data_IF_987036034900
#
_entry.id   IF_987036034900
#
_cell.length_a   1.000
_cell.length_b   1.000
_cell.length_c   1.000
_cell.angle_alpha   90.00
_cell.angle_beta   90.00
_cell.angle_gamma   90.00
#
_symmetry.space_group_name_H-M   'P 1'
#
loop_
_entity.id
_entity.type
_entity.pdbx_description
1 polymer ?
#
# COMPACT_ATOMS: atom_id res chain seq x y z
N UNK A 1 22.68 30.50 -27.17
CA UNK A 1 22.56 29.09 -27.08
C UNK A 1 24.19 28.90 -26.05
N UNK A 2 24.90 29.77 -26.28
CA UNK A 2 26.14 29.63 -25.90
C UNK A 2 26.53 30.79 -24.13
N UNK A 3 25.17 30.67 -23.98
CA UNK A 3 25.03 31.76 -22.78
C UNK A 3 25.51 31.41 -21.61
N UNK A 4 26.42 31.54 -20.69
CA UNK A 4 27.55 31.24 -19.81
C UNK A 4 26.57 30.85 -18.07
N UNK A 5 25.76 31.74 -17.75
CA UNK A 5 24.70 31.63 -17.32
C UNK A 5 23.34 30.02 -17.48
N UNK A 6 22.74 30.74 -18.96
CA UNK A 6 21.81 29.21 -19.33
C UNK A 6 22.63 27.74 -19.40
N UNK A 7 24.31 27.79 -18.98
CA UNK A 7 24.48 26.04 -19.20
C UNK A 7 24.99 26.02 -17.55
N UNK A 8 24.92 26.76 -16.50
CA UNK A 8 25.09 26.69 -15.31
C UNK A 8 23.81 26.35 -15.18
N UNK A 9 22.11 26.73 -15.00
CA UNK A 9 21.47 26.48 -14.99
C UNK A 9 20.50 25.14 -15.54
N UNK A 10 21.34 24.76 -16.67
CA UNK A 10 20.98 23.99 -17.41
C UNK A 10 21.85 22.46 -16.35
N UNK A 11 22.44 23.00 -16.22
CA UNK A 11 23.29 21.97 -15.29
C UNK A 11 22.91 21.51 -13.99
N UNK A 12 22.44 22.66 -13.22
CA UNK A 12 21.54 22.38 -11.91
C UNK A 12 19.97 21.72 -12.37
N UNK A 13 19.89 22.19 -13.49
CA UNK A 13 18.37 21.08 -13.14
C UNK A 13 18.75 19.86 -13.81
N UNK A 14 19.56 19.78 -14.42
CA UNK A 14 19.88 18.40 -14.94
C UNK A 14 20.31 17.51 -13.72
N UNK A 15 20.99 17.85 -12.94
CA UNK A 15 21.48 16.81 -11.72
C UNK A 15 20.13 17.08 -10.70
N UNK A 16 19.59 17.77 -10.87
CA UNK A 16 17.42 17.88 -9.88
C UNK A 16 17.02 16.02 -10.40
N UNK A 17 16.67 16.64 -11.66
CA UNK A 17 16.53 15.38 -12.46
C UNK A 17 17.15 13.99 -12.04
N UNK A 18 18.17 13.97 -11.82
CA UNK A 18 19.06 12.84 -12.33
C UNK A 18 18.73 12.66 -10.71
N UNK A 19 19.31 13.11 -9.53
CA UNK A 19 18.83 13.54 -8.03
C UNK A 19 17.21 12.54 -8.10
N UNK A 20 16.29 13.13 -8.57
CA UNK A 20 15.16 12.47 -8.40
C UNK A 20 14.66 11.13 -9.17
N UNK A 21 15.43 11.24 -10.23
CA UNK A 21 15.06 9.76 -11.04
C UNK A 21 16.01 8.66 -9.88
N UNK A 22 17.28 8.96 -9.46
CA UNK A 22 18.27 7.90 -8.30
C UNK A 22 17.50 7.69 -6.88
N UNK A 23 16.89 8.92 -6.55
CA UNK A 23 16.22 8.21 -5.66
C UNK A 23 14.59 7.54 -5.28
N UNK A 24 14.01 7.71 -6.52
CA UNK A 24 12.43 6.88 -7.37
C UNK A 24 13.46 5.47 -7.58
N UNK A 25 14.43 4.65 -8.05
CA UNK A 25 14.87 3.59 -8.39
C UNK A 25 15.55 3.40 -6.78
N UNK A 26 15.63 4.02 -6.15
CA UNK A 26 16.45 3.89 -4.52
C UNK A 26 17.95 3.41 -4.52
N UNK A 27 18.73 4.56 -5.42
CA UNK A 27 19.71 4.99 -5.24
C UNK A 27 20.15 5.81 -4.22
N UNK A 28 19.62 5.86 -3.49
CA UNK A 28 19.51 7.18 -2.51
C UNK A 28 21.32 7.57 -1.95
N UNK A 29 21.90 6.36 -1.33
CA UNK A 29 23.16 7.36 -1.04
C UNK A 29 23.98 7.91 -2.45
N UNK A 30 23.73 7.64 -3.47
CA UNK A 30 24.08 8.18 -4.72
C UNK A 30 23.37 10.10 -5.14
N UNK A 31 21.97 9.43 -4.83
CA UNK A 31 21.46 11.03 -4.74
C UNK A 31 21.94 12.12 -3.86
N UNK A 32 22.44 11.43 -2.75
CA UNK A 32 22.45 12.44 -1.50
C UNK A 32 24.00 13.02 -1.72
N UNK A 33 24.57 11.84 -2.16
CA UNK A 33 25.93 12.63 -2.71
C UNK A 33 25.77 13.66 -4.00
N UNK A 34 25.10 13.00 -4.92
CA UNK A 34 25.33 14.36 -6.33
C UNK A 34 24.22 15.47 -5.61
N UNK A 35 23.16 15.23 -4.93
CA UNK A 35 22.34 16.70 -4.29
C UNK A 35 23.53 17.53 -3.38
N UNK A 36 24.57 17.12 -2.70
CA UNK A 36 25.74 17.42 -1.75
C UNK A 36 26.92 18.38 -2.76
N UNK A 37 26.94 17.96 -3.61
CA UNK A 37 28.24 18.18 -4.93
C UNK A 37 27.43 19.30 -5.79
N UNK A 38 26.23 19.16 -6.00
CA UNK A 38 25.52 20.26 -6.76
C UNK A 38 24.75 21.50 -5.83
N UNK A 39 24.79 21.30 -4.64
CA UNK A 39 24.10 22.27 -3.82
C UNK A 39 22.42 22.24 -4.07
N UNK A 40 22.36 20.99 -4.43
CA UNK A 40 20.68 21.01 -4.50
C UNK A 40 19.41 20.36 -4.09
N UNK A 41 20.47 20.46 -2.56
CA UNK A 41 19.76 19.43 -1.34
C UNK A 41 18.14 20.06 -0.95
N UNK A 42 18.28 21.22 -1.29
CA UNK A 42 16.97 22.26 -0.58
C UNK A 42 16.00 21.92 -2.10
N UNK A 43 16.47 21.53 -2.88
CA UNK A 43 15.65 21.35 -4.42
C UNK A 43 15.39 19.94 -4.48
N UNK A 44 15.36 18.90 -3.56
CA UNK A 44 15.47 17.56 -3.72
C UNK A 44 14.97 17.12 -2.30
N UNK A 45 13.54 16.28 -2.71
CA UNK A 45 12.91 15.50 -1.52
C UNK A 45 13.70 14.38 -0.97
N UNK A 46 14.67 14.32 -0.26
CA UNK A 46 15.50 13.21 0.19
C UNK A 46 14.78 12.51 1.03
N UNK A 47 14.57 13.33 2.16
CA UNK A 47 13.54 13.05 2.99
C UNK A 47 12.59 12.05 2.82
N UNK A 48 11.74 12.53 2.09
CA UNK A 48 10.32 12.15 1.54
C UNK A 48 10.53 10.13 0.66
N UNK A 49 11.60 10.60 0.41
CA UNK A 49 12.04 9.48 -0.97
C UNK A 49 12.74 8.40 0.13
N UNK A 50 13.20 8.62 1.56
CA UNK A 50 14.36 7.90 1.88
C UNK A 50 12.63 6.95 2.85
N UNK A 51 11.90 7.51 3.62
CA UNK A 51 10.33 7.50 4.24
C UNK A 51 9.95 6.25 3.18
N UNK A 52 9.42 6.82 1.94
CA UNK A 52 8.97 5.70 0.79
C UNK A 52 9.68 4.50 0.70
N UNK A 53 11.22 4.36 0.69
CA UNK A 53 11.85 3.48 0.65
C UNK A 53 11.81 2.51 1.72
N UNK A 54 11.86 2.76 3.14
CA UNK A 54 11.87 2.48 4.09
C UNK A 54 10.13 1.86 4.17
N UNK A 55 9.36 1.98 3.81
CA UNK A 55 8.32 1.62 3.78
C UNK A 55 7.94 0.47 2.78
N UNK A 56 8.32 0.96 1.55
CA UNK A 56 8.68 -0.65 0.48
C UNK A 56 9.24 -1.67 1.18
N UNK A 57 10.29 -1.49 1.34
CA UNK A 57 11.47 -2.23 2.17
C UNK A 57 10.60 -2.99 3.59
N UNK A 58 9.88 -2.74 3.84
CA UNK A 58 9.20 -3.04 4.84
C UNK A 58 8.00 -3.66 4.31
N UNK A 59 7.42 -3.64 3.57
CA UNK A 59 6.36 -4.34 2.51
C UNK A 59 7.14 -5.22 2.11
N UNK A 60 7.98 -5.65 0.90
CA UNK A 60 9.09 -6.62 0.33
C UNK A 60 9.69 -7.34 1.37
N UNK A 61 9.21 -6.88 2.48
CA UNK A 61 9.76 -8.04 3.75
C UNK A 61 11.03 -8.65 2.90
N UNK A 62 12.42 -7.67 3.11
CA UNK A 62 13.39 -7.83 3.37
C UNK A 62 14.00 -9.37 2.48
N UNK A 63 14.38 -9.71 1.29
CA UNK A 63 14.36 -10.73 0.19
C UNK A 63 15.62 -10.67 0.60
N UNK A 64 16.62 -11.76 1.50
CA UNK A 64 17.84 -12.01 1.43
C UNK A 64 17.54 -13.22 2.62
N UNK A 65 17.62 -14.23 2.47
CA UNK A 65 17.43 -15.62 3.24
C UNK A 65 16.01 -16.67 3.70
N UNK A 66 15.22 -16.39 2.52
CA UNK A 66 14.79 -18.13 2.55
C UNK A 66 13.33 -18.40 3.60
N UNK A 67 13.03 -17.51 3.92
CA UNK A 67 12.20 -17.44 5.20
C UNK A 67 10.71 -17.27 4.53
N UNK A 68 10.13 -17.70 4.05
CA UNK A 68 8.55 -16.91 3.61
C UNK A 68 7.59 -17.01 4.84
N UNK A 69 7.90 -16.88 5.78
CA UNK A 69 7.09 -17.13 6.79
C UNK A 69 7.10 -15.81 7.57
N UNK A 70 6.77 -14.55 7.68
CA UNK A 70 6.51 -13.87 8.91
C UNK A 70 6.92 -12.22 8.90
N UNK A 71 7.63 -11.98 8.00
CA UNK A 71 7.91 -10.41 8.05
C UNK A 71 7.93 -9.46 6.89
N UNK A 72 6.11 -10.05 6.55
CA UNK A 72 5.70 -8.71 5.90
C UNK A 72 4.92 -7.37 6.47
N UNK A 73 5.79 -6.93 7.17
CA UNK A 73 5.15 -6.01 8.04
C UNK A 73 4.39 -4.84 7.57
N UNK A 74 2.99 -4.79 7.88
CA UNK A 74 2.03 -3.44 7.04
C UNK A 74 2.15 -2.45 7.58
N UNK A 75 2.80 -2.30 9.41
CA UNK A 75 2.81 -1.73 10.65
C UNK A 75 3.01 -0.39 9.86
N UNK A 76 4.34 -0.15 9.32
CA UNK A 76 4.95 1.18 9.09
C UNK A 76 4.20 1.90 7.62
N UNK A 77 3.50 1.14 6.99
CA UNK A 77 2.64 1.46 5.74
C UNK A 77 1.30 1.87 6.06
N UNK A 78 0.70 1.44 7.35
CA UNK A 78 -0.63 1.43 8.27
C UNK A 78 -0.55 3.22 8.69
N UNK A 79 0.52 3.00 9.56
CA UNK A 79 1.17 4.17 10.25
C UNK A 79 1.40 5.63 9.38
N UNK A 80 1.91 5.53 8.13
CA UNK A 80 1.97 6.46 7.36
C UNK A 80 0.57 6.85 6.79
N UNK A 81 -0.10 5.66 6.56
CA UNK A 81 -1.77 6.13 6.03
C UNK A 81 -2.39 6.73 6.71
N UNK A 82 -2.45 6.81 8.31
CA UNK A 82 -2.87 7.42 9.43
C UNK A 82 -2.30 8.55 9.66
N UNK A 83 -1.29 9.27 9.17
CA UNK A 83 -0.38 10.44 9.16
C UNK A 83 -0.74 11.08 8.11
N UNK A 84 -1.36 10.77 6.90
CA UNK A 84 -1.78 10.88 5.54
C UNK A 84 -3.37 11.05 5.44
N UNK A 85 -3.99 10.64 6.57
CA UNK A 85 -5.54 10.16 5.98
C UNK A 85 -6.67 10.90 5.15
N UNK A 86 -5.82 12.01 6.04
CA UNK A 86 -6.92 13.33 5.24
C UNK A 86 -6.27 13.90 3.25
N UNK A 87 -4.84 13.37 3.13
CA UNK A 87 -4.51 13.69 1.66
C UNK A 87 -5.23 12.33 1.31
N UNK A 88 -4.97 11.42 1.78
CA UNK A 88 -5.59 9.57 1.00
C UNK A 88 -6.62 9.96 0.75
N UNK A 89 -8.27 10.46 1.34
CA UNK A 89 -8.92 10.38 1.76
C UNK A 89 -9.44 11.51 0.39
N UNK A 90 -8.60 12.66 0.44
CA UNK A 90 -9.09 13.49 -1.15
C UNK A 90 -9.05 12.74 -2.38
N UNK A 91 -8.03 11.83 -2.60
CA UNK A 91 -7.52 11.20 -3.83
C UNK A 91 -8.24 9.96 -4.04
N UNK A 92 -9.00 9.65 -2.76
CA UNK A 92 -10.04 8.36 -3.02
C UNK A 92 -9.15 7.02 -3.02
N UNK A 93 -7.80 6.88 -2.06
CA UNK A 93 -6.97 5.91 -2.49
C UNK A 93 -7.35 4.89 -1.70
N UNK A 94 -6.96 3.29 -2.16
CA UNK A 94 -7.34 1.87 -1.84
C UNK A 94 -6.16 1.47 -1.12
N UNK A 95 -4.92 2.71 -0.47
CA UNK A 95 -3.76 2.11 0.03
C UNK A 95 -4.15 1.44 1.30
N UNK A 96 -4.97 1.66 2.38
CA UNK A 96 -4.81 1.61 3.67
C UNK A 96 -5.82 0.39 3.64
N UNK A 97 -6.94 -0.26 2.71
CA UNK A 97 -7.70 -1.18 2.37
C UNK A 97 -6.98 -2.33 1.93
N UNK A 98 -6.02 -2.51 0.78
CA UNK A 98 -5.54 -3.09 0.06
C UNK A 98 -4.05 -3.48 1.88
N UNK A 99 -3.41 -2.99 2.41
CA UNK A 99 -2.81 -3.15 3.21
C UNK A 99 -3.50 -3.96 4.20
N UNK A 100 -4.87 -3.72 5.02
CA UNK A 100 -5.62 -4.45 5.61
C UNK A 100 -5.88 -5.74 4.75
N UNK A 101 -6.16 -5.54 3.67
CA UNK A 101 -5.91 -7.42 2.77
C UNK A 101 -5.16 -7.51 3.16
N UNK A 102 -3.63 -7.31 2.65
CA UNK A 102 -2.39 -8.23 2.97
C UNK A 102 -2.41 -8.25 4.52
N UNK A 103 -2.40 -7.88 5.48
CA UNK A 103 -2.18 -8.34 6.86
C UNK A 103 -3.57 -9.49 7.11
N UNK A 104 -4.35 -9.39 6.42
CA UNK A 104 -5.71 -10.38 6.62
C UNK A 104 -4.78 -11.75 5.67
N UNK A 105 -4.96 -11.86 4.79
CA UNK A 105 -3.63 -12.52 4.10
C UNK A 105 -3.27 -13.05 4.77
N UNK A 106 -1.78 -12.88 5.10
CA UNK A 106 -0.64 -13.22 5.97
C UNK A 106 -1.53 -14.02 6.98
N UNK A 107 -2.31 -13.59 8.06
CA UNK A 107 -3.17 -14.38 9.32
C UNK A 107 -3.63 -15.83 8.61
N UNK A 108 -4.52 -15.67 7.57
CA UNK A 108 -4.61 -17.08 6.30
C UNK A 108 -3.96 -18.01 6.29
N UNK A 109 -2.31 -17.09 5.82
CA UNK A 109 -1.58 -18.07 5.48
C UNK A 109 -0.77 -18.63 6.80
N UNK A 110 -0.51 -17.88 7.91
CA UNK A 110 -0.37 -18.50 9.15
C UNK A 110 -0.95 -19.93 9.82
N UNK A 111 -2.15 -20.07 9.27
CA UNK A 111 -3.07 -20.57 9.80
C UNK A 111 -3.95 -20.04 10.81
N UNK A 112 -3.66 -18.56 11.05
CA UNK A 112 -4.57 -17.92 12.12
C UNK A 112 -5.92 -17.93 12.17
N UNK A 113 -6.58 -18.43 11.53
CA UNK A 113 -8.14 -18.61 10.96
C UNK A 113 -8.82 -17.63 11.95
N UNK A 114 -9.07 -17.79 13.40
CA UNK A 114 -9.64 -17.17 14.47
C UNK A 114 -9.24 -15.51 14.69
N UNK A 115 -8.09 -15.30 14.64
CA UNK A 115 -7.70 -14.36 14.44
C UNK A 115 -7.97 -13.28 12.84
N UNK A 116 -8.22 -13.91 12.25
CA UNK A 116 -8.58 -13.08 10.96
C UNK A 116 -9.67 -12.97 10.92
N UNK A 117 -10.30 -13.90 11.20
CA UNK A 117 -11.71 -13.59 11.55
C UNK A 117 -12.20 -12.15 12.36
N UNK A 118 -11.25 -12.37 13.62
CA UNK A 118 -11.51 -11.28 14.21
C UNK A 118 -11.10 -10.09 14.13
N UNK A 119 -9.49 -10.06 13.36
CA UNK A 119 -9.15 -8.99 12.44
C UNK A 119 -10.36 -8.03 11.13
N UNK A 120 -10.94 -9.04 10.71
CA UNK A 120 -11.81 -9.06 9.85
C UNK A 120 -12.91 -7.99 9.90
N UNK A 121 -13.64 -8.14 11.29
CA UNK A 121 -14.69 -7.72 11.94
C UNK A 121 -14.52 -6.18 12.48
N UNK A 122 -12.96 -6.06 12.92
CA UNK A 122 -12.42 -5.13 13.42
C UNK A 122 -12.37 -3.89 11.91
N UNK A 123 -11.91 -4.19 11.33
CA UNK A 123 -11.41 -3.52 9.76
C UNK A 123 -12.14 -3.40 8.51
N UNK A 124 -13.28 -4.50 8.21
CA UNK A 124 -14.08 -4.25 7.19
C UNK A 124 -15.67 -4.11 7.41
N UNK A 125 -15.97 -3.59 8.51
CA UNK A 125 -16.84 -3.96 9.18
C UNK A 125 -18.34 -3.39 8.53
N UNK A 126 -18.21 -2.22 7.60
CA UNK A 126 -19.02 -1.51 6.87
C UNK A 126 -19.37 -2.49 5.62
N UNK A 127 -17.83 -3.63 5.15
CA UNK A 127 -18.65 -4.58 4.08
C UNK A 127 -19.47 -5.44 4.51
N UNK A 128 -18.88 -6.05 6.21
CA UNK A 128 -19.83 -7.22 6.71
C UNK A 128 -21.35 -6.65 6.59
N UNK A 129 -21.54 -5.99 7.15
CA UNK A 129 -23.19 -5.47 7.24
C UNK A 129 -23.76 -5.16 6.06
N UNK A 130 -22.95 -4.68 4.49
CA UNK A 130 -23.79 -4.44 3.57
C UNK A 130 -23.67 -6.45 2.73
N UNK A 131 -23.23 -7.39 3.16
CA UNK A 131 -23.15 -8.62 3.11
C UNK A 131 -24.30 -9.56 3.42
N UNK A 132 -24.56 -8.72 4.73
CA UNK A 132 -25.69 -9.58 5.60
C UNK A 132 -27.37 -9.15 5.27
N UNK A 133 -27.60 -7.64 4.85
CA UNK A 133 -28.50 -6.97 3.97
C UNK A 133 -28.89 -7.95 2.83
N UNK A 134 -27.82 -8.54 1.83
CA UNK A 134 -28.22 -9.20 0.92
C UNK A 134 -28.95 -10.67 1.21
N UNK A 135 -28.82 -11.07 2.43
CA UNK A 135 -28.93 -12.52 3.10
C UNK A 135 -30.68 -12.56 3.57
N UNK A 136 -31.06 -11.22 4.16
CA UNK A 136 -32.14 -10.71 4.86
C UNK A 136 -33.12 -10.12 3.93
N UNK A 137 -33.15 -10.23 2.54
CA UNK A 137 -34.04 -8.87 1.79
C UNK A 137 -35.40 -9.83 1.39
N UNK A 138 -35.96 -9.46 2.83
CA UNK A 138 -37.53 -9.52 3.07
C UNK A 138 -38.23 -9.11 3.87
N UNK A 139 -37.78 -7.78 4.61
CA UNK A 139 -38.49 -6.45 4.84
C UNK A 139 -37.93 -5.35 4.08
N UNK A 140 -38.98 -3.89 3.97
CA UNK A 140 -38.81 -3.00 3.48
C UNK A 140 -38.25 -1.85 4.53
N UNK A 141 -38.08 -0.58 4.36
CA UNK A 141 -38.31 0.88 5.37
C UNK A 141 -36.62 0.89 5.70
N UNK A 142 -36.09 2.27 5.76
CA UNK A 142 -36.30 3.36 5.47
C UNK A 142 -34.97 4.33 5.33
N UNK A 143 -35.02 5.08 4.83
CA UNK A 143 -33.57 6.58 4.47
C UNK A 143 -32.82 6.55 5.59
N UNK A 144 -31.54 6.96 5.38
CA UNK A 144 -30.13 7.16 5.56
C UNK A 144 -29.11 7.23 4.61
N UNK A 145 -28.88 8.62 4.72
CA UNK A 145 -27.96 8.60 3.34
C UNK A 145 -26.43 8.45 3.16
N UNK A 146 -26.74 7.17 3.09
CA UNK A 146 -25.05 6.38 2.40
C UNK A 146 -24.88 5.85 1.29
N UNK A 147 -24.77 6.28 0.71
CA UNK A 147 -24.73 5.78 -0.76
C UNK A 147 -24.32 4.07 -0.88
N UNK A 148 -25.90 3.84 -1.33
CA UNK A 148 -25.88 2.17 -1.50
C UNK A 148 -24.83 2.05 -2.52
N UNK A 149 -23.29 0.96 -2.76
CA UNK A 149 -22.40 0.52 -2.97
C UNK A 149 -23.15 -0.61 -3.82
N UNK A 150 -23.40 -0.57 -5.15
CA UNK A 150 -23.30 -1.18 -6.02
C UNK A 150 -22.74 -2.40 -6.27
N UNK A 151 -23.17 -4.00 -6.81
CA UNK A 151 -22.62 -5.05 -6.76
C UNK A 151 -21.43 -4.91 -7.55
N UNK A 152 -21.29 -3.69 -8.11
CA UNK A 152 -20.03 -3.08 -9.54
C UNK A 152 -19.12 -2.74 -8.57
N UNK A 153 -18.97 -2.31 -7.11
CA UNK A 153 -18.20 -1.79 -6.40
C UNK A 153 -16.47 -3.07 -6.37
N UNK A 154 -15.26 -2.74 -6.99
CA UNK A 154 -14.21 -3.50 -6.89
C UNK A 154 -13.75 -4.13 -5.78
N UNK A 155 -14.09 -2.98 -4.80
CA UNK A 155 -13.49 -3.49 -3.58
C UNK A 155 -14.59 -4.03 -2.45
N UNK A 156 -15.51 -4.61 -2.59
CA UNK A 156 -16.76 -5.56 -2.46
C UNK A 156 -15.82 -6.82 -3.07
N UNK A 157 -15.78 -6.59 -4.26
CA UNK A 157 -15.50 -7.87 -4.91
C UNK A 157 -14.01 -8.59 -4.14
N UNK A 158 -13.32 -7.49 -4.14
CA UNK A 158 -11.89 -8.14 -4.08
C UNK A 158 -12.07 -8.43 -1.97
N UNK A 159 -13.51 -7.75 -1.43
CA UNK A 159 -13.24 -7.87 -0.07
C UNK A 159 -14.12 -9.84 0.25
N UNK A 160 -14.50 -10.00 -0.80
CA UNK A 160 -15.44 -11.06 -1.07
C UNK A 160 -14.32 -12.19 -1.37
N UNK A 161 -13.71 -12.11 -2.47
CA UNK A 161 -12.48 -12.81 -2.57
C UNK A 161 -11.29 -12.81 -1.48
N UNK A 162 -11.24 -12.14 -0.62
CA UNK A 162 -10.32 -12.17 0.70
C UNK A 162 -10.82 -13.32 1.40
N UNK A 163 -12.52 -13.20 1.72
CA UNK A 163 -13.22 -13.77 2.84
C UNK A 163 -12.87 -15.17 2.33
N UNK A 164 -12.88 -15.32 1.31
CA UNK A 164 -12.65 -17.20 0.18
C UNK A 164 -11.58 -17.19 0.57
N UNK A 165 -10.27 -16.71 1.15
CA UNK A 165 -8.81 -17.24 1.83
C UNK A 165 -8.88 -18.42 2.96
N UNK A 166 -9.88 -17.73 3.69
CA UNK A 166 -9.92 -18.42 4.96
C UNK A 166 -11.04 -20.27 4.49
N UNK A 167 -10.80 -20.17 3.69
CA UNK A 167 -11.48 -21.61 3.03
C UNK A 167 -10.21 -22.22 2.42
N UNK A 168 -10.08 -21.94 1.32
CA UNK A 168 -8.81 -22.03 0.71
C UNK A 168 -7.65 -20.97 0.31
N UNK A 169 -6.54 -21.30 1.17
CA UNK A 169 -5.69 -20.47 1.33
C UNK A 169 -4.85 -20.75 0.03
N UNK A 170 -4.59 -19.05 0.33
CA UNK A 170 -3.33 -18.61 -0.69
C UNK A 170 -2.14 -19.35 -1.27
N UNK A 171 -1.78 -20.35 -0.06
CA UNK A 171 -0.43 -21.40 -0.66
C UNK A 171 -1.30 -22.87 -1.19
N UNK A 172 -1.41 -23.12 -2.26
CA UNK A 172 -1.61 -24.75 -2.43
C UNK A 172 -0.53 -25.40 -1.67
N UNK A 173 -0.94 -26.38 -1.01
CA UNK A 173 -0.22 -27.39 -0.34
C UNK A 173 0.01 -28.13 -1.76
N UNK A 174 -0.80 -28.07 -3.00
CA UNK A 174 0.03 -29.00 -4.14
C UNK A 174 0.85 -28.37 -4.49
N UNK A 175 1.83 -29.38 -4.99
CA UNK A 175 3.33 -29.34 -5.70
C UNK A 175 2.99 -29.06 -7.16
N UNK A 176 3.66 -28.12 -8.11
CA UNK A 176 2.93 -27.84 -9.08
C UNK A 176 3.13 -28.78 -9.79
N UNK A 177 1.95 -29.60 -10.53
CA UNK A 177 1.87 -31.19 -11.90
C UNK A 177 3.33 -30.75 -12.39
N UNK A 178 3.99 -31.98 -12.07
CA UNK A 178 5.24 -32.71 -12.78
C UNK A 178 5.20 -32.91 -14.07
#
# INVERSE_FOLDING_TARGET
>A
VNDPEYKKWNEKRIDRILADYMLREGFSNTAEQLASESEIGALSDIELFTQARAIEQALRGNNLQGHRLGANSCTEALKWCNENKSNLRKINSTLEFNLRVQEFIELCRANKKEEAIDYSKKHFKTYLDNSKKDSQQGSVRRHDSLKVKSRSDPLLSQFLQMMGTLAFPPDTTCPPYK
#
